data_IF_964043689235
#
_entry.id   IF_964043689235
#
_cell.length_a   1.000
_cell.length_b   1.000
_cell.length_c   1.000
_cell.angle_alpha   90.00
_cell.angle_beta   90.00
_cell.angle_gamma   90.00
#
_symmetry.space_group_name_H-M   'P 1'
#
loop_
_entity.id
_entity.type
_entity.pdbx_description
1 polymer ?
#
# COMPACT_ATOMS: atom_id res chain seq x y z
N UNK A 1 -3.51 4.06 14.43
CA UNK A 1 -1.88 3.75 14.72
C UNK A 1 -1.67 3.67 13.26
N UNK A 2 -0.50 4.30 13.55
CA UNK A 2 0.75 3.61 12.08
C UNK A 2 1.34 2.30 12.32
N UNK A 3 1.26 1.34 11.62
CA UNK A 3 1.62 -0.02 11.82
C UNK A 3 2.75 -0.85 10.99
N UNK A 4 2.60 0.51 9.96
CA UNK A 4 3.79 0.04 8.90
C UNK A 4 4.53 1.56 7.92
N UNK A 5 5.61 1.83 7.96
CA UNK A 5 5.79 2.93 7.23
C UNK A 5 7.18 3.11 6.84
N UNK A 6 7.55 3.34 5.39
CA UNK A 6 8.81 3.05 4.38
C UNK A 6 8.78 3.34 3.35
N UNK A 7 9.92 2.95 2.57
CA UNK A 7 9.93 2.71 1.01
C UNK A 7 8.91 1.43 0.94
N UNK A 8 7.89 1.75 -0.40
CA UNK A 8 8.09 0.57 -1.00
C UNK A 8 9.08 0.09 -1.75
N UNK A 9 9.52 -1.59 -2.00
CA UNK A 9 10.40 -2.44 -2.77
C UNK A 9 10.15 -2.05 -4.32
N UNK A 10 10.75 -1.34 -5.65
CA UNK A 10 10.92 -1.75 -6.72
C UNK A 10 9.72 -0.53 -6.65
N UNK A 11 9.01 -0.74 -8.09
CA UNK A 11 8.60 -0.47 -8.91
C UNK A 11 6.70 -0.06 -8.30
N UNK A 12 5.88 0.91 -8.22
CA UNK A 12 4.76 1.31 -7.76
C UNK A 12 4.01 1.59 -9.00
N UNK A 13 3.24 0.78 -9.20
CA UNK A 13 2.47 0.92 -10.67
C UNK A 13 0.83 1.67 -10.07
N UNK A 14 0.49 1.38 -8.87
CA UNK A 14 -1.04 2.00 -8.10
C UNK A 14 -1.51 0.93 -7.25
N UNK A 15 -3.17 1.56 -7.35
CA UNK A 15 -3.78 -0.01 -7.34
C UNK A 15 -4.25 -0.53 -8.42
N UNK A 16 -4.51 -1.89 -8.20
CA UNK A 16 -4.95 -2.49 -9.39
C UNK A 16 -6.36 -3.43 -9.00
N UNK A 17 -6.05 -4.44 -8.37
CA UNK A 17 -6.95 -5.62 -7.36
C UNK A 17 -6.67 -6.06 -6.41
N UNK A 18 -7.13 -7.25 -5.87
CA UNK A 18 -6.89 -8.16 -4.88
C UNK A 18 -5.57 -8.80 -5.02
N UNK A 19 -5.05 -9.09 -5.96
CA UNK A 19 -3.97 -10.01 -6.25
C UNK A 19 -2.68 -8.83 -6.21
N UNK A 20 -2.28 -7.41 -5.90
CA UNK A 20 -1.68 -6.76 -5.68
C UNK A 20 -1.44 -6.87 -4.40
N UNK A 21 0.13 -6.62 -4.50
CA UNK A 21 0.72 -7.02 -3.27
C UNK A 21 1.90 -5.69 -3.35
N UNK A 22 2.08 -5.17 -1.92
CA UNK A 22 2.67 -3.92 -1.64
C UNK A 22 3.50 -4.71 -0.89
N UNK A 23 4.83 -4.84 -1.49
CA UNK A 23 5.98 -4.89 -0.55
C UNK A 23 7.35 -3.84 0.11
N UNK A 24 7.42 -3.38 1.18
CA UNK A 24 8.43 -2.32 1.82
C UNK A 24 9.84 -3.04 1.54
N UNK A 25 10.63 -1.78 1.95
CA UNK A 25 11.94 -2.82 1.93
C UNK A 25 12.37 -2.97 3.08
N UNK A 26 11.81 -3.38 4.08
CA UNK A 26 12.40 -4.23 5.05
C UNK A 26 11.08 -5.56 5.10
N UNK A 27 10.93 -5.95 3.88
CA UNK A 27 10.21 -7.18 3.96
C UNK A 27 9.19 -7.44 4.27
N UNK A 28 8.49 -6.74 4.73
CA UNK A 28 6.87 -6.68 5.49
C UNK A 28 5.96 -6.26 4.11
N UNK A 29 4.75 -6.96 3.47
CA UNK A 29 4.09 -7.24 2.60
C UNK A 29 2.73 -6.89 3.17
N UNK A 30 2.00 -6.39 2.32
CA UNK A 30 0.52 -6.35 2.43
C UNK A 30 -0.38 -6.38 1.12
N UNK A 31 -1.32 -7.17 0.98
CA UNK A 31 -2.21 -7.62 -0.13
C UNK A 31 -3.35 -6.56 -0.18
N UNK A 32 -3.93 -5.67 -1.31
CA UNK A 32 -4.59 -4.81 -1.13
C UNK A 32 -6.06 -5.62 -0.77
N UNK A 33 -7.12 -5.62 -0.12
CA UNK A 33 -8.38 -5.87 0.35
C UNK A 33 -9.70 -6.34 -0.31
N UNK A 34 -9.29 -5.12 -1.22
CA UNK A 34 -10.69 -4.50 -2.06
C UNK A 34 -10.42 -4.65 -3.59
N UNK A 35 -11.47 -4.55 -4.38
CA UNK A 35 -11.44 -3.81 -5.77
C UNK A 35 -10.93 -2.62 -5.63
N UNK A 36 -10.26 -1.91 -6.19
CA UNK A 36 -10.11 -0.35 -6.83
C UNK A 36 -8.25 -0.62 -7.52
N UNK A 37 -8.80 0.37 -8.53
CA UNK A 37 -7.86 0.21 -9.50
C UNK A 37 -7.96 2.09 -9.86
N UNK A 38 -6.66 2.43 -9.50
CA UNK A 38 -5.67 3.78 -9.76
C UNK A 38 -4.23 3.21 -9.97
N UNK A 39 -4.30 4.05 -11.36
CA UNK A 39 -3.20 4.39 -11.98
C UNK A 39 -2.24 5.33 -11.51
N UNK A 40 -0.93 5.11 -10.79
CA UNK A 40 0.54 6.44 -10.33
C UNK A 40 1.81 5.43 -10.43
N UNK A 41 2.87 5.72 -11.07
CA UNK A 41 3.67 5.49 -11.05
C UNK A 41 5.04 6.17 -9.87
N UNK A 42 5.15 5.25 -9.57
CA UNK A 42 6.50 5.79 -8.62
C UNK A 42 7.36 4.59 -8.69
N UNK A 43 8.68 5.14 -8.23
CA UNK A 43 10.00 4.46 -7.96
C UNK A 43 10.34 4.26 -6.60
N UNK A 44 10.15 3.37 -6.41
CA UNK A 44 10.07 3.06 -4.38
C UNK A 44 9.72 4.49 -3.72
N UNK A 45 8.62 4.83 -3.59
CA UNK A 45 7.59 5.54 -2.86
C UNK A 45 7.62 4.96 -1.38
N UNK A 46 7.06 6.81 -0.99
CA UNK A 46 7.03 6.46 0.61
C UNK A 46 5.78 6.02 0.83
N UNK A 47 5.33 5.45 1.54
CA UNK A 47 4.39 4.51 1.96
C UNK A 47 3.87 4.62 3.75
N UNK A 48 2.83 4.21 3.81
CA UNK A 48 2.35 4.56 5.38
C UNK A 48 1.43 3.23 5.63
N UNK A 49 1.28 2.27 6.44
CA UNK A 49 -0.19 1.73 6.84
C UNK A 49 -0.95 1.91 7.82
N UNK A 50 -1.75 2.58 8.26
CA UNK A 50 -2.58 3.02 8.97
C UNK A 50 -3.27 2.23 9.16
N UNK A 51 -3.63 1.47 11.06
CA UNK A 51 -4.60 0.56 11.70
C UNK A 51 -6.11 1.81 12.14
N UNK A 52 -6.65 1.63 11.46
CA UNK A 52 -8.56 2.43 12.17
C UNK A 52 -9.30 1.56 12.09
N UNK A 53 -10.08 1.23 13.39
CA UNK A 53 -11.80 1.09 13.09
C UNK A 53 -11.08 -0.92 13.14
N UNK A 54 -10.27 -1.23 13.35
CA UNK A 54 -10.00 -2.53 12.87
C UNK A 54 -9.68 -3.26 11.70
N UNK A 55 -9.82 -1.83 10.54
CA UNK A 55 -9.02 -2.29 8.96
C UNK A 55 -7.73 -1.47 8.87
N UNK A 56 -7.27 -1.91 8.10
CA UNK A 56 -5.79 -1.58 7.46
C UNK A 56 -6.00 -0.66 6.08
N UNK A 57 -5.37 0.85 6.14
CA UNK A 57 -5.28 1.10 5.07
C UNK A 57 -3.80 1.51 4.57
N UNK A 58 -3.13 1.15 3.26
CA UNK A 58 -1.86 2.23 2.52
C UNK A 58 -2.57 3.44 2.11
N UNK A 59 -1.61 4.07 2.45
CA UNK A 59 -1.55 5.90 1.55
C UNK A 59 -0.10 5.03 1.30
N UNK A 60 0.15 6.23 -0.14
CA UNK A 60 1.59 6.32 -0.67
C UNK A 60 1.91 7.53 -1.30
N UNK A 61 2.82 7.89 -0.75
CA UNK A 61 3.01 9.68 -1.25
C UNK A 61 2.78 9.69 -2.56
N UNK A 62 2.56 11.17 -2.65
CA UNK A 62 2.22 12.19 -3.84
C UNK A 62 1.09 11.02 -4.46
N UNK A 63 0.67 10.11 -3.94
CA UNK A 63 -1.11 9.55 -4.56
C UNK A 63 -2.26 10.48 -3.33
N UNK A 64 -3.16 10.93 -4.23
CA UNK A 64 -4.58 11.40 -3.33
C UNK A 64 -5.24 10.12 -2.55
N UNK A 65 -4.92 8.74 -3.63
CA UNK A 65 -6.01 7.64 -3.39
C UNK A 65 -5.07 6.58 -2.37
N UNK A 66 -6.40 6.31 -1.14
CA UNK A 66 -5.77 5.09 -0.28
C UNK A 66 -6.32 3.95 -0.89
N UNK A 67 -5.79 2.63 -0.51
CA UNK A 67 -6.26 1.38 -0.40
C UNK A 67 -6.44 0.89 0.88
N UNK A 68 -7.21 -0.34 1.22
CA UNK A 68 -7.88 -1.11 1.67
C UNK A 68 -6.51 -2.06 1.76
N UNK A 69 -5.87 -2.96 2.57
CA UNK A 69 -4.65 -3.77 2.42
C UNK A 69 -5.31 -5.04 3.93
N UNK A 70 -4.45 -6.22 3.79
CA UNK A 70 -4.71 -7.00 4.78
C UNK A 70 -3.21 -7.67 5.03
N UNK A 71 -2.27 -8.50 5.73
CA UNK A 71 -1.14 -8.96 5.86
C UNK A 71 -1.22 -9.91 4.66
N UNK A 72 0.14 -9.85 3.82
CA UNK A 72 0.15 -10.84 2.95
C UNK A 72 1.14 -12.02 3.72
#
# INVERSE_FOLDING_TARGET
MIVSTGQLSGEFQGFNDQDTIFEFTGGRKWRQATYKYCYYYAYMPHAKVVQEGGRYTLYVTGLNNSVEVHPA
#
